data_IF_004990210359
#
_entry.id   IF_004990210359
#
_cell.length_a   1.000
_cell.length_b   1.000
_cell.length_c   1.000
_cell.angle_alpha   90.00
_cell.angle_beta   90.00
_cell.angle_gamma   90.00
#
_symmetry.space_group_name_H-M   'P 1'
#
loop_
_entity.id
_entity.type
_entity.pdbx_description
1 polymer ?
#
# COMPACT_ATOMS: atom_id res chain seq x y z
N UNK A 1 6.34 -14.30 -10.84
CA UNK A 1 6.55 -14.48 -9.41
C UNK A 1 8.30 -14.62 -9.06
N UNK A 2 8.89 -13.15 -8.56
CA UNK A 2 10.08 -13.21 -8.19
C UNK A 2 10.26 -14.19 -6.59
N UNK A 3 10.82 -14.96 -6.61
CA UNK A 3 10.96 -15.74 -5.25
C UNK A 3 9.93 -17.15 -5.72
N UNK A 4 9.41 -17.55 -6.53
CA UNK A 4 8.79 -19.06 -6.32
C UNK A 4 9.20 -20.11 -5.37
N UNK A 5 10.35 -20.20 -4.91
CA UNK A 5 11.15 -21.47 -4.03
C UNK A 5 11.03 -20.97 -2.77
N UNK A 6 11.20 -19.69 -2.36
CA UNK A 6 10.73 -19.39 -1.01
C UNK A 6 9.40 -19.49 -0.85
N UNK A 7 8.59 -19.33 -1.49
CA UNK A 7 6.97 -19.44 -1.31
C UNK A 7 6.62 -21.15 -1.32
N UNK A 8 7.19 -21.80 -1.86
CA UNK A 8 6.91 -23.35 -1.83
C UNK A 8 7.46 -23.96 -0.79
N UNK A 9 9.08 -23.32 -0.33
CA UNK A 9 9.43 -23.80 0.90
C UNK A 9 8.48 -23.70 2.02
N UNK A 10 8.11 -22.26 2.15
CA UNK A 10 7.05 -21.95 2.93
C UNK A 10 6.01 -22.58 3.44
N UNK A 11 5.57 -22.98 2.11
CA UNK A 11 4.14 -23.99 1.98
C UNK A 11 4.47 -25.25 2.56
N UNK A 12 5.74 -25.62 2.36
CA UNK A 12 5.95 -27.17 2.68
C UNK A 12 6.57 -26.91 4.24
N UNK A 13 6.90 -26.22 5.19
CA UNK A 13 7.28 -25.61 6.09
C UNK A 13 6.34 -25.63 7.22
N UNK A 14 4.85 -24.77 6.58
CA UNK A 14 3.51 -24.98 7.29
C UNK A 14 2.85 -25.97 6.94
N UNK A 15 2.67 -27.21 6.13
CA UNK A 15 1.93 -28.10 6.15
C UNK A 15 2.16 -29.11 7.26
N UNK A 16 2.88 -28.95 7.86
CA UNK A 16 2.45 -29.97 9.09
C UNK A 16 1.79 -29.33 10.42
N UNK A 17 0.81 -30.30 10.64
CA UNK A 17 -0.31 -29.70 11.84
C UNK A 17 0.78 -28.78 13.17
N UNK A 18 0.47 -27.93 13.82
CA UNK A 18 1.56 -27.74 14.96
C UNK A 18 2.73 -26.85 14.91
N UNK A 19 2.72 -26.42 13.71
CA UNK A 19 4.45 -25.74 13.03
C UNK A 19 4.52 -24.91 13.74
N UNK A 20 3.84 -24.21 14.47
CA UNK A 20 3.83 -22.88 15.56
C UNK A 20 4.64 -23.57 16.49
N UNK A 21 4.65 -24.49 16.83
CA UNK A 21 5.01 -24.94 18.18
C UNK A 21 6.68 -25.46 17.94
N UNK A 22 7.22 -25.07 16.44
CA UNK A 22 8.25 -25.74 15.76
C UNK A 22 8.96 -24.03 16.06
N UNK A 23 10.08 -23.87 17.11
CA UNK A 23 10.64 -22.54 16.91
C UNK A 23 11.75 -22.21 15.93
N UNK A 24 12.14 -23.79 15.05
CA UNK A 24 12.93 -23.39 14.11
C UNK A 24 12.36 -23.12 12.97
N UNK A 25 11.20 -24.01 12.75
CA UNK A 25 10.48 -23.88 11.52
C UNK A 25 10.20 -22.59 11.54
N UNK A 26 9.21 -21.93 12.51
CA UNK A 26 9.45 -20.75 12.49
C UNK A 26 9.66 -19.74 12.54
N UNK A 27 11.18 -19.45 12.47
CA UNK A 27 12.40 -19.39 12.34
C UNK A 27 12.61 -19.02 10.70
N UNK A 28 12.93 -19.90 10.76
CA UNK A 28 13.10 -20.44 8.93
C UNK A 28 11.81 -19.74 8.17
N UNK A 29 10.67 -19.87 8.56
CA UNK A 29 8.88 -18.71 7.66
C UNK A 29 9.76 -17.68 7.85
N UNK A 30 10.03 -16.96 9.01
CA UNK A 30 10.40 -15.62 8.93
C UNK A 30 11.41 -15.05 8.11
N UNK A 31 12.57 -15.33 7.98
CA UNK A 31 13.57 -15.38 6.72
C UNK A 31 13.01 -15.96 5.92
N UNK A 32 12.35 -16.81 5.37
CA UNK A 32 11.67 -16.70 3.87
C UNK A 32 10.61 -15.48 3.47
N UNK A 33 10.44 -15.39 4.48
CA UNK A 33 8.68 -14.16 4.31
C UNK A 33 9.30 -13.11 3.81
N UNK A 34 10.76 -12.79 4.67
CA UNK A 34 11.10 -11.72 4.44
C UNK A 34 11.79 -11.51 3.00
N UNK A 35 12.38 -12.42 2.53
CA UNK A 35 12.67 -12.94 0.91
C UNK A 35 11.39 -12.69 -0.08
N UNK A 36 10.17 -12.91 0.40
CA UNK A 36 8.75 -12.33 -0.60
C UNK A 36 8.74 -11.14 -0.48
N UNK A 37 8.89 -10.29 -1.36
CA UNK A 37 8.67 -9.12 -1.88
C UNK A 37 6.99 -9.53 -2.15
N UNK A 38 6.08 -8.89 -1.19
CA UNK A 38 4.86 -8.64 -1.58
C UNK A 38 4.71 -7.41 -2.20
N UNK A 39 4.48 -7.56 -3.41
CA UNK A 39 4.45 -5.88 -4.56
C UNK A 39 3.42 -5.25 -4.40
N UNK A 40 2.49 -5.69 -3.39
CA UNK A 40 1.28 -5.06 -2.66
C UNK A 40 1.57 -3.91 -1.92
N UNK A 41 2.36 -3.16 -1.95
CA UNK A 41 2.46 -1.90 -0.58
C UNK A 41 1.10 -2.07 0.01
N UNK A 42 1.31 -1.99 1.51
CA UNK A 42 0.47 -2.14 2.49
C UNK A 42 -0.74 -0.79 2.39
N UNK A 43 -2.00 -1.38 2.31
CA UNK A 43 -2.73 -0.30 2.51
C UNK A 43 -2.12 1.07 2.98
N UNK A 44 -1.62 1.87 2.06
CA UNK A 44 -1.41 3.43 3.09
C UNK A 44 -2.29 3.48 3.91
N UNK A 45 -1.71 3.88 5.22
CA UNK A 45 -2.67 4.58 6.28
C UNK A 45 -2.80 5.47 6.24
N UNK A 46 -3.68 5.96 6.01
CA UNK A 46 -4.39 7.34 6.09
C UNK A 46 -4.50 8.10 7.18
N UNK A 47 -4.15 7.20 8.75
CA UNK A 47 -4.39 8.26 9.65
C UNK A 47 -3.76 8.76 10.04
N UNK A 48 -2.38 8.53 9.65
CA UNK A 48 -1.26 9.12 10.43
C UNK A 48 -0.93 10.60 9.45
N UNK A 49 -1.51 10.34 7.81
CA UNK A 49 -1.53 11.68 6.99
C UNK A 49 -2.70 13.12 7.92
N UNK A 50 -2.20 14.27 7.91
CA UNK A 50 -2.91 15.44 8.14
C UNK A 50 -3.75 15.67 7.17
N UNK A 51 -3.68 15.48 5.74
CA UNK A 51 -4.50 16.25 4.82
C UNK A 51 -3.98 15.00 3.27
N UNK A 52 -5.04 15.82 2.83
CA UNK A 52 -4.70 15.48 1.16
C UNK A 52 -4.83 17.17 0.52
N UNK A 53 -3.52 17.25 -0.18
CA UNK A 53 -2.99 18.31 -1.07
C UNK A 53 -3.69 17.71 -2.55
N UNK A 54 -3.93 18.95 -3.25
CA UNK A 54 -4.25 18.69 -4.38
C UNK A 54 -3.81 19.83 -5.06
N UNK A 55 -3.16 19.85 -6.48
CA UNK A 55 -2.54 20.91 -7.06
C UNK A 55 -2.83 20.58 -8.44
N UNK A 56 -3.84 21.77 -8.86
CA UNK A 56 -4.38 21.35 -10.36
C UNK A 56 -2.94 21.82 -11.40
N UNK A 57 -3.85 21.69 -12.65
CA UNK A 57 -2.56 22.06 -14.06
C UNK A 57 -2.48 23.77 -14.33
N UNK A 58 -3.61 24.61 -13.56
CA UNK A 58 -2.63 25.85 -13.05
C UNK A 58 -1.97 26.47 -12.27
N UNK A 59 -1.61 25.39 -10.81
CA UNK A 59 -0.71 25.07 -10.07
C UNK A 59 -2.27 25.79 -8.61
N UNK A 60 -3.01 26.12 -8.71
CA UNK A 60 -4.55 26.09 -7.48
C UNK A 60 -4.12 25.61 -6.40
N UNK A 61 -3.74 25.35 -5.32
CA UNK A 61 -3.57 24.40 -3.82
C UNK A 61 -4.94 24.64 -3.52
N UNK A 62 -5.48 23.54 -3.10
CA UNK A 62 -6.72 23.11 -2.20
C UNK A 62 -5.81 21.91 -1.13
N UNK A 63 -6.37 22.00 0.14
CA UNK A 63 -6.06 21.09 1.59
C UNK A 63 -7.23 20.60 1.72
N UNK A 64 -7.02 19.68 1.80
CA UNK A 64 -8.46 18.79 2.71
C UNK A 64 -7.82 18.20 4.23
N UNK A 65 -8.60 18.06 5.12
CA UNK A 65 -8.41 17.35 6.11
C UNK A 65 -8.10 15.94 6.09
N UNK A 66 -9.67 15.30 5.52
CA UNK A 66 -9.39 14.28 5.74
C UNK A 66 -9.86 13.52 3.65
N UNK A 67 -9.50 12.20 3.46
CA UNK A 67 -9.63 11.74 2.18
C UNK A 67 -10.61 11.11 1.95
N UNK A 68 -12.09 11.70 2.84
CA UNK A 68 -13.64 11.85 2.68
C UNK A 68 -13.93 12.36 2.11
N UNK A 69 -13.99 13.74 2.54
CA UNK A 69 -13.31 15.22 2.25
C UNK A 69 -13.08 15.60 0.73
N UNK A 70 -11.84 15.32 0.50
CA UNK A 70 -11.35 15.28 -0.87
C UNK A 70 -12.01 14.38 -1.97
N UNK A 71 -12.49 13.28 -1.59
CA UNK A 71 -13.59 12.20 -2.09
C UNK A 71 -14.76 13.34 -2.78
N UNK A 72 -15.47 14.05 -2.04
CA UNK A 72 -16.61 14.45 -1.79
C UNK A 72 -16.53 15.88 -2.35
N UNK A 73 -15.14 16.35 -2.29
CA UNK A 73 -14.92 17.72 -3.34
C UNK A 73 -14.75 18.02 -4.47
N UNK A 74 -13.57 16.67 -4.65
CA UNK A 74 -12.76 16.61 -6.07
C UNK A 74 -13.72 15.58 -6.83
N UNK A 75 -14.36 15.01 -6.34
CA UNK A 75 -16.09 14.33 -7.02
C UNK A 75 -15.19 13.28 -7.60
N UNK A 76 -14.05 12.25 -6.53
CA UNK A 76 -13.10 11.09 -7.41
C UNK A 76 -13.26 10.18 -6.46
N UNK A 77 -13.39 9.19 -6.69
CA UNK A 77 -13.71 7.66 -5.94
C UNK A 77 -12.08 7.67 -5.19
N UNK A 78 -12.14 7.21 -4.05
CA UNK A 78 -11.02 7.18 -3.04
C UNK A 78 -10.10 6.05 -3.72
N UNK A 79 -10.41 5.18 -4.52
CA UNK A 79 -8.78 4.31 -5.57
C UNK A 79 -8.29 5.29 -6.34
N UNK A 80 -9.02 6.29 -7.26
CA UNK A 80 -7.92 6.77 -7.76
C UNK A 80 -7.47 7.82 -7.02
N UNK A 81 -7.56 8.56 -6.06
CA UNK A 81 -7.24 9.59 -5.28
C UNK A 81 -5.71 8.37 -4.65
N UNK A 82 -5.93 7.31 -3.77
CA UNK A 82 -5.37 6.64 -3.05
C UNK A 82 -4.28 6.42 -4.04
N UNK A 83 -4.69 5.75 -5.47
CA UNK A 83 -3.83 5.49 -6.36
C UNK A 83 -2.49 6.59 -6.88
N UNK A 84 -3.43 7.29 -7.30
CA UNK A 84 -2.31 8.74 -7.80
C UNK A 84 -1.30 9.27 -6.54
N UNK A 85 -1.91 8.93 -5.38
CA UNK A 85 -1.09 9.57 -4.42
C UNK A 85 0.18 8.20 -4.11
N UNK A 86 -0.32 7.31 -4.28
CA UNK A 86 0.75 5.78 -4.10
C UNK A 86 1.88 5.71 -5.58
N UNK A 87 1.39 6.57 -6.43
CA UNK A 87 2.45 6.28 -7.93
C UNK A 87 3.00 7.48 -7.90
N UNK A 88 2.70 8.73 -7.00
CA UNK A 88 3.60 9.86 -6.91
C UNK A 88 3.07 10.35 -9.00
N UNK A 89 2.30 10.15 -9.02
CA UNK A 89 1.41 10.08 -10.72
C UNK A 89 0.35 11.23 -10.62
N UNK A 90 0.31 11.91 -11.76
CA UNK A 90 -0.86 12.79 -12.01
C UNK A 90 -2.34 12.09 -12.64
N UNK A 91 -3.08 12.72 -12.47
CA UNK A 91 -4.27 12.29 -13.08
C UNK A 91 -4.28 12.45 -14.36
N UNK A 92 -5.51 11.81 -15.26
CA UNK A 92 -5.69 12.17 -16.95
C UNK A 92 -6.07 13.63 -17.04
N UNK A 93 -6.65 14.67 -15.83
CA UNK A 93 -6.72 16.07 -15.67
C UNK A 93 -5.49 16.84 -15.54
N UNK A 94 -4.40 16.59 -15.40
CA UNK A 94 -3.58 17.25 -15.01
C UNK A 94 -3.32 17.41 -13.28
N UNK A 95 -4.51 17.23 -12.39
CA UNK A 95 -4.70 16.55 -10.86
C UNK A 95 -3.51 16.13 -10.56
N UNK A 96 -2.84 16.42 -9.21
CA UNK A 96 -1.78 15.62 -8.20
C UNK A 96 -2.40 15.70 -7.07
N UNK A 97 -2.05 14.46 -6.74
CA UNK A 97 -2.52 14.07 -5.27
C UNK A 97 -1.35 13.96 -4.31
N UNK A 98 -1.44 14.48 -3.03
CA UNK A 98 -0.27 14.29 -2.21
C UNK A 98 -0.70 14.82 -0.83
N UNK A 99 0.03 13.34 0.27
CA UNK A 99 -0.65 14.40 1.78
C UNK A 99 0.27 14.51 2.06
N UNK A 100 -0.19 15.34 3.70
CA UNK A 100 0.95 16.46 4.16
C UNK A 100 0.30 16.33 5.64
#
# INVERSE_FOLDING_TARGET
MKNKDSYYKILRLTAEEGWLNHPEIVKEVQVLGETISDGRASPQNYQNANGIRVTDHKNDIRNYATINECVTEEQLCRATITKHIKNKSKAKDGRKFTTF
#
